data_IF_934734442815
#
_entry.id   IF_934734442815
#
_cell.length_a   1.000
_cell.length_b   1.000
_cell.length_c   1.000
_cell.angle_alpha   90.00
_cell.angle_beta   90.00
_cell.angle_gamma   90.00
#
_symmetry.space_group_name_H-M   'P 1'
#
loop_
_entity.id
_entity.type
_entity.pdbx_description
1 polymer ?
#
# COMPACT_ATOMS: atom_id res chain seq x y z
N UNK A 1 -20.63 -6.66 49.07
CA UNK A 1 -19.22 -5.46 48.72
C UNK A 1 -19.36 -6.53 46.73
N UNK A 2 -19.42 -5.24 46.24
CA UNK A 2 -19.57 -5.41 44.63
C UNK A 2 -18.20 -5.25 44.07
N UNK A 3 -17.65 -5.66 43.08
CA UNK A 3 -16.62 -4.90 42.61
C UNK A 3 -16.36 -4.53 41.62
N UNK A 4 -15.36 -3.32 41.68
CA UNK A 4 -15.23 -2.63 40.46
C UNK A 4 -15.33 -3.22 39.38
N UNK A 5 -15.52 -2.72 38.27
CA UNK A 5 -15.77 -3.02 37.08
C UNK A 5 -14.40 -1.90 36.44
N UNK A 6 -13.29 -2.47 36.07
CA UNK A 6 -12.01 -1.38 35.78
C UNK A 6 -12.36 -1.05 34.29
N UNK A 7 -13.10 0.04 33.92
CA UNK A 7 -13.39 0.72 33.01
C UNK A 7 -12.32 1.34 32.44
N UNK A 8 -11.88 0.34 31.22
CA UNK A 8 -10.71 0.75 30.49
C UNK A 8 -10.97 1.65 29.50
N UNK A 9 -10.78 3.15 29.51
CA UNK A 9 -11.08 4.41 28.32
C UNK A 9 -10.72 3.61 27.20
N UNK A 10 -11.50 4.26 26.12
CA UNK A 10 -11.30 3.11 24.68
C UNK A 10 -10.44 4.37 24.12
N UNK A 11 -9.08 3.48 23.80
CA UNK A 11 -8.11 4.21 22.92
C UNK A 11 -8.60 4.64 21.84
N UNK A 12 -8.33 6.03 21.62
CA UNK A 12 -8.70 6.22 20.36
C UNK A 12 -9.65 6.51 19.39
N UNK A 13 -10.71 7.04 19.21
CA UNK A 13 -11.45 8.10 18.31
C UNK A 13 -10.89 8.73 17.45
N UNK A 14 -9.90 9.14 17.58
CA UNK A 14 -8.93 10.37 16.92
C UNK A 14 -8.33 9.69 15.70
N UNK A 15 -7.38 8.39 15.86
CA UNK A 15 -6.13 8.24 14.94
C UNK A 15 -7.11 7.10 13.81
N UNK A 16 -8.44 6.71 14.00
CA UNK A 16 -9.43 5.75 13.19
C UNK A 16 -9.57 6.46 12.26
N UNK A 17 -9.99 7.54 12.36
CA UNK A 17 -9.73 8.49 11.49
C UNK A 17 -9.33 9.04 10.27
N UNK A 18 -7.88 8.87 11.07
CA UNK A 18 -6.61 9.04 10.13
C UNK A 18 -6.60 8.84 9.00
N UNK A 19 -6.54 6.82 9.65
CA UNK A 19 -6.11 6.06 8.82
C UNK A 19 -7.05 5.67 7.69
N UNK A 20 -8.43 5.93 8.25
CA UNK A 20 -9.46 5.66 7.14
C UNK A 20 -9.76 6.74 6.22
N UNK A 21 -9.54 7.92 6.44
CA UNK A 21 -9.53 8.74 5.70
C UNK A 21 -8.04 9.23 4.16
N UNK A 22 -6.47 8.13 5.01
CA UNK A 22 -5.50 7.87 3.95
C UNK A 22 -5.85 6.91 3.00
N UNK A 23 -6.46 5.49 3.98
CA UNK A 23 -7.02 4.74 2.72
C UNK A 23 -8.35 4.78 1.68
N UNK A 24 -8.93 5.71 1.78
CA UNK A 24 -10.41 6.61 0.95
C UNK A 24 -8.85 7.17 -0.24
N UNK A 25 -8.15 8.19 0.34
CA UNK A 25 -7.21 8.92 -0.58
C UNK A 25 -6.45 7.86 -1.53
N UNK A 26 -5.91 7.20 -1.12
CA UNK A 26 -5.28 5.76 -1.82
C UNK A 26 -6.10 5.08 -2.97
N UNK A 27 -7.05 5.02 -2.32
CA UNK A 27 -8.57 4.27 -3.05
C UNK A 27 -8.73 5.61 -3.83
N UNK A 28 -9.23 6.65 -4.07
CA UNK A 28 -9.13 7.36 -4.98
C UNK A 28 -8.01 7.37 -6.17
N UNK A 29 -6.58 7.33 -5.71
CA UNK A 29 -5.82 8.04 -6.50
C UNK A 29 -5.48 7.08 -7.47
N UNK A 30 -5.63 5.72 -6.35
CA UNK A 30 -5.89 4.22 -7.50
C UNK A 30 -6.26 4.24 -8.51
N UNK A 31 -7.87 4.29 -8.47
CA UNK A 31 -8.96 4.59 -9.41
C UNK A 31 -8.82 5.79 -9.99
N UNK A 32 -8.63 6.75 -10.22
CA UNK A 32 -8.15 7.63 -11.32
C UNK A 32 -6.95 7.37 -11.75
N UNK A 33 -5.82 6.67 -11.37
CA UNK A 33 -4.76 6.75 -12.18
C UNK A 33 -4.83 5.30 -13.08
N UNK A 34 -6.12 4.59 -13.10
CA UNK A 34 -6.75 2.90 -13.75
C UNK A 34 -7.40 3.79 -14.92
N UNK A 35 -7.67 5.34 -15.08
CA UNK A 35 -8.07 5.62 -16.21
C UNK A 35 -7.23 6.82 -17.00
N UNK A 36 -6.22 6.86 -16.08
CA UNK A 36 -5.08 7.25 -17.07
C UNK A 36 -4.39 8.65 -16.49
N UNK A 37 -5.16 9.15 -15.46
CA UNK A 37 -4.51 9.52 -14.54
C UNK A 37 -3.12 9.68 -14.43
N UNK A 38 -2.25 10.66 -14.55
CA UNK A 38 -0.69 11.02 -14.48
C UNK A 38 -0.49 11.32 -12.97
N UNK A 39 -1.27 12.48 -12.82
CA UNK A 39 -1.04 13.13 -11.57
C UNK A 39 -1.30 12.51 -10.40
N UNK A 40 -2.48 11.32 -10.48
CA UNK A 40 -2.99 10.81 -9.04
C UNK A 40 -2.17 9.49 -9.15
N UNK A 41 -1.44 9.08 -10.06
CA UNK A 41 -0.53 8.16 -9.55
C UNK A 41 0.59 8.33 -9.66
N UNK A 42 1.56 9.92 -9.30
CA UNK A 42 2.20 10.12 -9.18
C UNK A 42 1.68 10.68 -7.77
N UNK A 43 1.44 10.96 -7.32
CA UNK A 43 0.80 11.39 -6.04
C UNK A 43 0.72 10.10 -4.99
N UNK A 44 0.13 9.18 -5.74
CA UNK A 44 0.18 7.93 -5.39
C UNK A 44 1.37 6.77 -5.23
N UNK A 45 1.89 6.96 -6.11
CA UNK A 45 3.71 6.77 -6.01
C UNK A 45 4.54 7.27 -4.71
N UNK A 46 4.40 8.67 -4.94
CA UNK A 46 4.72 9.34 -3.46
C UNK A 46 4.76 9.28 -1.94
N UNK A 47 3.31 8.50 -2.00
CA UNK A 47 2.57 7.84 -0.68
C UNK A 47 3.19 6.49 -0.63
N UNK A 48 3.64 5.48 -1.28
CA UNK A 48 3.36 4.26 -1.27
C UNK A 48 4.81 3.62 -1.80
N UNK A 49 5.62 4.07 -2.70
CA UNK A 49 6.95 4.32 -2.68
C UNK A 49 8.14 3.51 -1.50
N UNK A 50 8.33 4.21 -0.23
CA UNK A 50 9.23 4.38 0.76
C UNK A 50 8.40 2.88 1.95
N UNK A 51 7.24 2.46 1.44
CA UNK A 51 6.55 1.08 1.94
C UNK A 51 7.02 -0.14 0.90
N UNK A 52 6.69 0.14 -0.40
CA UNK A 52 6.99 -0.58 -1.23
C UNK A 52 8.28 -1.05 -1.11
N UNK A 53 9.43 -0.09 -1.79
CA UNK A 53 10.88 -0.21 -1.75
C UNK A 53 11.22 -0.99 0.26
N UNK A 54 10.95 -0.28 1.15
CA UNK A 54 11.05 -1.54 2.54
C UNK A 54 10.46 -2.76 2.70
N UNK A 55 9.57 -2.69 1.52
CA UNK A 55 8.92 -4.53 1.45
C UNK A 55 10.39 -5.28 0.58
N UNK A 56 10.62 -4.63 -0.69
CA UNK A 56 11.42 -5.35 -1.51
C UNK A 56 12.70 -5.55 -1.00
N UNK A 57 13.41 -4.48 -0.33
CA UNK A 57 14.97 -4.90 0.25
C UNK A 57 14.96 -5.60 1.40
N UNK A 58 13.93 -6.04 2.19
CA UNK A 58 13.77 -7.16 2.98
C UNK A 58 13.76 -8.59 2.47
N UNK A 59 13.70 -8.55 1.19
CA UNK A 59 13.70 -9.73 0.27
C UNK A 59 14.69 -9.90 -1.03
N UNK A 60 15.20 -8.94 -0.93
CA UNK A 60 16.24 -8.45 -2.18
C UNK A 60 17.11 -7.73 -1.38
N UNK A 61 18.23 -8.18 -1.32
CA UNK A 61 19.30 -7.27 0.09
C UNK A 61 19.85 -6.06 -0.86
N UNK A 62 20.73 -6.71 -2.34
CA UNK A 62 21.12 -6.13 -3.45
C UNK A 62 20.01 -4.48 -3.65
N UNK A 63 20.80 -3.08 -3.06
CA UNK A 63 20.11 -1.95 -3.55
C UNK A 63 19.76 -1.44 -4.83
N UNK A 64 20.60 -1.74 -6.09
CA UNK A 64 20.08 -1.62 -7.14
C UNK A 64 18.80 -2.38 -7.60
N UNK A 65 18.72 -4.08 -7.57
CA UNK A 65 18.03 -4.90 -7.52
C UNK A 65 16.65 -4.17 -6.87
N UNK A 66 16.66 -3.75 -6.05
CA UNK A 66 15.37 -3.14 -5.05
C UNK A 66 14.71 -2.05 -5.37
N UNK A 67 15.44 -1.31 -5.94
CA UNK A 67 15.12 -0.07 -6.60
C UNK A 67 14.14 -0.30 -7.44
N UNK A 68 15.29 -1.19 -8.93
CA UNK A 68 14.41 -1.67 -9.89
C UNK A 68 13.10 -2.30 -9.66
N UNK A 69 12.81 -3.32 -9.35
CA UNK A 69 11.87 -4.14 -8.29
C UNK A 69 10.56 -3.18 -8.05
N UNK A 70 10.99 -2.17 -7.25
CA UNK A 70 9.86 -0.97 -6.76
C UNK A 70 9.71 -0.91 -8.09
N UNK A 71 10.46 0.21 -8.75
CA UNK A 71 9.76 0.58 -10.55
C UNK A 71 9.20 -0.35 -11.39
N UNK A 72 9.75 -1.51 -11.10
CA UNK A 72 8.66 -2.64 -11.95
C UNK A 72 7.29 -2.62 -11.05
N UNK A 73 6.76 -3.01 -9.96
CA UNK A 73 6.28 -3.03 -8.98
C UNK A 73 5.29 -1.86 -9.22
N UNK A 74 5.55 -0.93 -9.33
CA UNK A 74 4.84 0.33 -9.69
C UNK A 74 4.30 0.58 -10.83
N UNK A 75 4.88 0.17 -12.17
CA UNK A 75 4.67 -0.04 -13.67
C UNK A 75 3.40 -1.04 -13.45
N UNK A 76 3.62 -2.44 -13.00
CA UNK A 76 2.84 -3.37 -13.18
C UNK A 76 1.39 -2.91 -12.28
N UNK A 77 1.45 -1.98 -10.76
CA UNK A 77 -0.04 -1.33 -10.70
C UNK A 77 -0.50 -0.63 -11.55
N UNK A 78 0.32 0.54 -12.36
CA UNK A 78 -0.45 1.26 -13.02
C UNK A 78 -0.83 0.27 -13.91
N UNK A 79 -0.19 -1.02 -14.60
CA UNK A 79 -0.90 -1.14 -16.04
C UNK A 79 -2.39 -1.85 -15.37
N UNK A 80 -2.15 -2.42 -14.07
CA UNK A 80 -3.50 -3.52 -13.66
C UNK A 80 -4.71 -2.67 -12.72
N UNK A 81 -4.33 -1.37 -12.29
CA UNK A 81 -5.24 -0.34 -11.71
C UNK A 81 -6.29 0.01 -11.81
N UNK A 82 -7.10 -0.75 -13.36
CA UNK A 82 -8.45 -0.87 -14.06
C UNK A 82 -9.09 -2.03 -13.87
N UNK A 83 -8.03 -3.06 -12.82
CA UNK A 83 -8.71 -4.13 -12.66
C UNK A 83 -9.10 -3.40 -10.40
N UNK A 84 -8.98 -2.85 -10.34
CA UNK A 84 -8.49 -2.40 -8.74
C UNK A 84 -10.13 -2.77 -8.46
N UNK A 85 -10.23 -3.21 -7.26
CA UNK A 85 -11.72 -3.14 -6.79
C UNK A 85 -11.59 -3.02 -4.93
N UNK A 86 -11.82 -2.17 -4.71
CA UNK A 86 -11.61 -1.63 -3.04
C UNK A 86 -12.69 -2.09 -2.58
N UNK A 87 -13.86 -2.45 -2.96
CA UNK A 87 -14.27 -3.80 -2.03
C UNK A 87 -13.86 -5.20 -1.48
N UNK A 88 -12.68 -5.49 -2.42
CA UNK A 88 -11.78 -6.60 -2.03
C UNK A 88 -10.44 -6.24 -1.21
N UNK A 89 -9.93 -5.37 -1.24
CA UNK A 89 -8.49 -4.89 -0.44
C UNK A 89 -8.56 -3.75 -0.61
N UNK A 90 -7.95 -2.72 0.10
CA UNK A 90 -7.25 -1.66 0.02
C UNK A 90 -6.03 -1.41 -0.66
N UNK A 91 -5.92 -0.19 -1.28
CA UNK A 91 -4.91 0.12 -2.10
C UNK A 91 -3.84 0.14 -2.24
N UNK A 92 -3.44 0.23 -0.42
CA UNK A 92 -1.89 0.07 -0.20
C UNK A 92 -1.92 -1.66 0.53
N UNK A 93 -2.98 -2.32 0.55
CA UNK A 93 -2.60 -3.82 0.38
C UNK A 93 -2.14 -4.52 -1.07
N UNK A 94 -3.01 -4.39 -1.80
CA UNK A 94 -2.87 -4.33 -3.43
C UNK A 94 -1.88 -4.13 -4.36
N UNK A 95 -1.23 -2.86 -3.73
CA UNK A 95 0.24 -2.30 -4.10
C UNK A 95 1.38 -3.28 -3.39
N UNK A 96 0.97 -3.36 -2.41
CA UNK A 96 2.19 -4.42 -1.33
C UNK A 96 2.01 -5.97 -1.91
N UNK A 97 1.21 -6.59 -2.49
CA UNK A 97 1.20 -7.56 -2.47
C UNK A 97 1.59 -7.75 -4.43
N UNK A 98 1.22 -6.91 -5.24
CA UNK A 98 1.85 -6.89 -7.03
C UNK A 98 3.52 -6.75 -6.19
N UNK A 99 3.74 -5.89 -5.32
CA UNK A 99 5.36 -5.81 -5.43
C UNK A 99 6.13 -7.02 -4.45
N UNK A 100 5.39 -7.82 -3.59
CA UNK A 100 5.73 -8.88 -2.67
C UNK A 100 5.99 -9.78 -3.96
N UNK A 101 4.85 -9.73 -5.16
CA UNK A 101 4.83 -10.85 -6.06
C UNK A 101 6.01 -11.10 -6.75
N UNK A 102 6.72 -9.65 -7.19
CA UNK A 102 7.81 -9.80 -8.16
C UNK A 102 9.07 -9.73 -7.42
N UNK A 103 9.07 -9.67 -5.97
CA UNK A 103 10.40 -9.46 -5.06
C UNK A 103 10.61 -11.04 -4.68
N UNK A 104 9.61 -11.98 -4.19
CA UNK A 104 9.62 -13.57 -3.97
C UNK A 104 10.20 -14.15 -5.38
N UNK A 105 9.50 -13.42 -6.54
CA UNK A 105 10.04 -14.19 -7.89
C UNK A 105 11.70 -13.71 -7.83
N UNK A 106 12.12 -12.64 -7.94
CA UNK A 106 13.56 -12.36 -8.11
C UNK A 106 14.23 -13.18 -7.09
N UNK A 107 14.02 -13.42 -5.65
CA UNK A 107 14.63 -13.72 -4.49
C UNK A 107 15.07 -15.36 -4.94
N UNK A 108 14.42 -15.88 -5.80
CA UNK A 108 14.07 -16.93 -6.34
C UNK A 108 15.50 -17.54 -7.65
N UNK A 109 15.58 -16.66 -7.98
CA UNK A 109 16.35 -16.32 -9.60
C UNK A 109 17.89 -16.57 -9.31
#
# INVERSE_FOLDING_TARGET
MPQMASGRAPVALRAVSGDERRHDELEHLLVRSGRGDVDAFTELYDHLAPRVFGLVTRLVPDPAASEAITCEAFVDAWRRSASYDPERCSATAWVLVVAHRLAVRAARA
#
